data_IF_994555217074
#
_entry.id   IF_994555217074
#
_cell.length_a   1.000
_cell.length_b   1.000
_cell.length_c   1.000
_cell.angle_alpha   90.00
_cell.angle_beta   90.00
_cell.angle_gamma   90.00
#
_symmetry.space_group_name_H-M   'P 1'
#
loop_
_entity.id
_entity.type
_entity.pdbx_description
1 polymer ?
#
# COMPACT_ATOMS: atom_id res chain seq x y z
N UNK A 1 -0.44 -1.47 -23.01
CA UNK A 1 -0.56 0.44 -22.36
C UNK A 1 -0.07 -0.14 -20.74
N UNK A 2 0.67 -0.68 -19.79
CA UNK A 2 0.54 -1.19 -18.44
C UNK A 2 1.29 -0.06 -17.81
N UNK A 3 1.73 0.47 -18.25
CA UNK A 3 2.87 1.65 -18.07
C UNK A 3 2.12 2.45 -16.94
N UNK A 4 1.38 3.00 -17.07
CA UNK A 4 0.85 4.20 -16.62
C UNK A 4 0.36 3.73 -14.71
N UNK A 5 -0.22 2.03 -15.03
CA UNK A 5 -0.66 1.53 -13.43
C UNK A 5 0.35 1.61 -12.94
N UNK A 6 1.29 1.29 -13.02
CA UNK A 6 2.54 0.76 -12.08
C UNK A 6 3.33 1.55 -11.99
N UNK A 7 3.21 2.85 -12.60
CA UNK A 7 3.75 4.43 -12.14
C UNK A 7 3.02 4.56 -10.94
N UNK A 8 1.78 4.26 -10.94
CA UNK A 8 0.83 5.12 -9.66
C UNK A 8 0.45 3.84 -8.52
N UNK A 9 1.26 2.77 -8.71
CA UNK A 9 1.36 1.58 -7.91
C UNK A 9 2.83 1.79 -7.12
N UNK A 10 3.76 2.09 -8.13
CA UNK A 10 5.07 2.76 -7.16
C UNK A 10 5.19 4.05 -6.36
N UNK A 11 4.58 4.45 -6.98
CA UNK A 11 3.93 6.19 -6.39
C UNK A 11 3.56 5.61 -4.75
N UNK A 12 2.67 5.14 -4.67
CA UNK A 12 1.11 4.48 -3.68
C UNK A 12 2.43 3.80 -2.82
N UNK A 13 3.10 2.33 -3.18
CA UNK A 13 4.32 2.02 -2.26
C UNK A 13 5.73 3.09 -1.28
N UNK A 14 6.22 3.65 -2.53
CA UNK A 14 7.11 4.55 -1.82
C UNK A 14 6.72 5.28 -1.29
N UNK A 15 4.89 6.18 -1.15
CA UNK A 15 4.87 7.03 0.09
C UNK A 15 3.95 6.31 0.77
N UNK A 16 4.13 5.05 1.37
CA UNK A 16 3.79 4.13 2.34
C UNK A 16 5.04 3.76 3.15
N UNK A 17 6.08 3.94 2.01
CA UNK A 17 7.41 3.25 2.79
C UNK A 17 7.61 4.61 3.29
N UNK A 18 7.71 6.01 3.03
CA UNK A 18 8.27 6.84 3.85
C UNK A 18 7.49 7.30 4.98
N UNK A 19 6.30 7.07 5.02
CA UNK A 19 5.65 7.00 5.99
C UNK A 19 6.00 5.90 7.34
N UNK A 20 6.59 4.55 6.54
CA UNK A 20 6.77 3.25 7.89
C UNK A 20 8.59 3.38 8.17
N UNK A 21 9.24 4.10 7.70
CA UNK A 21 10.46 4.31 7.29
C UNK A 21 11.01 4.79 8.75
N UNK A 22 10.27 6.14 8.94
CA UNK A 22 10.90 6.76 10.80
C UNK A 22 10.71 5.88 11.32
N UNK A 23 10.51 4.86 11.58
CA UNK A 23 10.02 3.76 13.19
C UNK A 23 10.99 3.16 12.98
N UNK A 24 12.13 3.15 13.54
CA UNK A 24 12.37 2.07 13.98
C UNK A 24 12.34 1.03 14.86
N UNK A 25 11.52 1.33 15.69
CA UNK A 25 10.79 0.58 16.16
C UNK A 25 10.46 -0.74 15.78
N UNK A 26 9.86 -0.43 14.35
CA UNK A 26 9.38 -1.80 13.56
C UNK A 26 10.08 -2.49 12.55
N UNK A 27 11.34 -2.77 13.00
CA UNK A 27 12.11 -3.28 11.80
C UNK A 27 11.71 -4.17 10.48
N UNK A 28 10.57 -5.12 10.79
CA UNK A 28 9.77 -5.65 9.49
C UNK A 28 8.50 -5.30 9.19
N UNK A 29 8.56 -4.01 9.25
CA UNK A 29 6.88 -3.13 8.83
C UNK A 29 7.43 -2.62 7.38
N UNK A 30 8.94 -2.21 6.50
CA UNK A 30 9.45 -1.81 5.82
C UNK A 30 9.38 -3.23 4.53
N UNK A 31 10.17 -4.40 5.17
CA UNK A 31 10.35 -5.45 4.09
C UNK A 31 8.92 -5.74 4.25
N UNK A 32 7.63 -5.62 4.65
CA UNK A 32 6.47 -6.59 4.58
C UNK A 32 5.84 -5.24 3.65
N UNK A 33 6.00 -4.17 3.67
CA UNK A 33 5.34 -3.46 2.30
C UNK A 33 5.83 -3.30 0.93
N UNK A 34 7.38 -3.82 0.63
CA UNK A 34 8.08 -4.27 -0.23
C UNK A 34 7.46 -5.20 -0.57
N UNK A 35 6.97 -6.28 0.36
CA UNK A 35 6.88 -7.63 -0.29
C UNK A 35 5.61 -7.53 -0.75
N UNK A 36 4.25 -6.86 -0.51
CA UNK A 36 3.20 -6.26 -1.21
C UNK A 36 3.48 -5.14 -2.51
N UNK A 37 4.18 -4.76 -2.09
CA UNK A 37 4.81 -4.05 -3.19
C UNK A 37 5.07 -4.44 -4.66
N UNK A 38 5.96 -6.01 -4.29
CA UNK A 38 6.07 -6.70 -5.32
C UNK A 38 4.79 -7.67 -5.79
N UNK A 39 3.99 -7.81 -4.82
CA UNK A 39 3.19 -8.80 -5.15
C UNK A 39 2.12 -7.98 -6.08
N UNK A 40 1.82 -6.63 -5.47
CA UNK A 40 1.04 -5.77 -6.56
C UNK A 40 1.19 -5.55 -8.16
N UNK A 41 2.81 -5.53 -8.29
CA UNK A 41 3.48 -5.52 -9.68
C UNK A 41 3.22 -6.32 -10.21
N UNK A 42 3.47 -7.61 -10.05
CA UNK A 42 3.92 -8.67 -10.92
C UNK A 42 2.81 -9.80 -10.81
N UNK A 43 1.58 -9.65 -9.47
CA UNK A 43 0.25 -10.48 -9.70
C UNK A 43 -1.06 -9.52 -9.67
N UNK A 44 -1.08 -8.67 -10.61
CA UNK A 44 -2.14 -7.73 -11.12
C UNK A 44 -3.18 -8.89 -11.62
N UNK A 45 -4.31 -9.36 -10.69
CA UNK A 45 -5.13 -9.97 -10.95
C UNK A 45 -5.99 -10.44 -9.94
N UNK A 46 -5.33 -10.49 -9.04
CA UNK A 46 -5.76 -10.94 -7.19
C UNK A 46 -6.41 -10.17 -6.34
N UNK A 47 -7.93 -9.85 -6.55
CA UNK A 47 -9.22 -9.25 -5.55
C UNK A 47 -7.85 -9.55 -3.83
N UNK A 48 -7.70 -10.62 -3.86
CA UNK A 48 -7.14 -11.07 -2.73
C UNK A 48 -6.11 -9.98 -2.30
N UNK A 49 -5.19 -9.13 -3.03
CA UNK A 49 -4.12 -8.07 -2.41
C UNK A 49 -5.14 -7.00 -2.20
N UNK A 50 -6.02 -6.31 -2.50
CA UNK A 50 -6.63 -5.02 -2.41
C UNK A 50 -7.25 -5.29 -1.04
N UNK A 51 -8.27 -6.45 -0.39
CA UNK A 51 -8.36 -6.89 0.85
C UNK A 51 -7.35 -6.64 1.67
N UNK A 52 -5.95 -7.71 1.52
CA UNK A 52 -4.88 -7.61 2.38
C UNK A 52 -4.54 -6.03 2.86
N UNK A 53 -4.64 -5.66 1.71
CA UNK A 53 -4.01 -3.96 1.88
C UNK A 53 -4.57 -3.13 2.53
N UNK A 54 -6.11 -3.34 2.30
CA UNK A 54 -7.12 -2.52 3.25
C UNK A 54 -7.11 -3.26 4.76
N UNK A 55 -6.38 -4.08 5.32
CA UNK A 55 -6.58 -5.15 6.51
C UNK A 55 -5.23 -4.41 6.93
N UNK A 56 -4.30 -4.72 6.13
CA UNK A 56 -2.91 -3.90 6.24
C UNK A 56 -2.85 -2.39 6.85
N UNK A 57 -3.38 -0.91 6.09
CA UNK A 57 -3.47 -0.35 6.17
C UNK A 57 -4.59 0.26 7.56
N UNK A 58 -5.73 -0.55 7.66
CA UNK A 58 -5.82 -0.71 9.09
C UNK A 58 -5.30 -0.55 10.52
N UNK A 59 -4.59 -2.16 9.88
CA UNK A 59 -3.63 -2.26 11.35
C UNK A 59 -2.37 -1.61 11.56
N UNK A 60 -2.23 -0.75 10.72
CA UNK A 60 -1.19 0.67 10.95
C UNK A 60 -1.80 1.93 11.17
N UNK A 61 -3.04 2.24 11.31
CA UNK A 61 -3.78 3.19 11.58
C UNK A 61 -4.23 2.65 13.04
N UNK A 62 -4.57 1.28 13.51
CA UNK A 62 -4.44 0.79 14.78
C UNK A 62 -3.76 0.73 15.60
N UNK A 63 -2.76 0.45 15.21
CA UNK A 63 -1.32 0.58 15.98
C UNK A 63 -0.61 1.49 16.09
N UNK A 64 -1.23 2.84 15.57
CA UNK A 64 -0.89 4.22 15.44
C UNK A 64 0.60 4.08 14.72
N UNK A 65 0.61 3.62 13.83
CA UNK A 65 1.69 3.78 12.26
C UNK A 65 1.34 4.82 11.45
N UNK A 66 0.31 5.01 11.03
CA UNK A 66 -0.81 6.34 10.46
C UNK A 66 -1.32 6.99 11.70
N UNK A 67 -1.63 8.06 11.39
CA UNK A 67 -2.28 9.23 11.98
C UNK A 67 -3.67 8.77 11.11
N UNK A 68 -4.88 9.17 11.10
CA UNK A 68 -6.07 9.11 10.55
C UNK A 68 -6.47 9.70 9.31
N UNK A 69 -5.95 10.70 8.99
CA UNK A 69 -5.38 11.61 7.89
C UNK A 69 -4.97 10.75 6.63
N UNK A 70 -3.31 10.28 7.18
CA UNK A 70 -2.54 9.43 6.26
C UNK A 70 -3.38 8.03 6.01
N UNK A 71 -3.96 7.56 6.98
CA UNK A 71 -4.75 6.05 6.83
C UNK A 71 -5.91 6.30 5.66
N UNK A 72 -6.39 7.38 5.73
CA UNK A 72 -7.83 8.06 4.94
C UNK A 72 -6.95 8.36 3.36
N UNK A 73 -6.34 8.86 3.34
CA UNK A 73 -5.29 9.47 2.10
C UNK A 73 -4.88 7.98 1.46
N UNK A 74 -4.26 7.43 2.21
CA UNK A 74 -4.19 5.86 1.60
C UNK A 74 -4.98 5.06 0.93
N UNK A 75 -6.08 5.16 1.83
CA UNK A 75 -7.17 3.89 1.39
C UNK A 75 -7.90 4.76 0.38
N UNK A 76 -8.17 5.53 0.31
CA UNK A 76 -8.55 6.86 -0.85
C UNK A 76 -7.91 6.69 -2.23
N UNK A 77 -6.50 6.37 -2.00
CA UNK A 77 -5.69 6.26 -2.97
C UNK A 77 -5.69 4.52 -3.61
N UNK A 78 -5.59 3.47 -2.28
CA UNK A 78 -6.02 1.95 -2.57
C UNK A 78 -7.46 2.14 -3.46
N UNK A 79 -8.43 2.75 -3.08
CA UNK A 79 -9.17 2.37 -4.41
C UNK A 79 -9.30 3.16 -5.29
N UNK A 80 -8.82 3.89 -5.82
CA UNK A 80 -8.11 4.75 -7.02
C UNK A 80 -7.72 3.82 -8.15
N UNK A 81 -6.48 2.96 -7.24
CA UNK A 81 -5.98 1.91 -8.16
C UNK A 81 -6.33 0.79 -8.35
N UNK A 82 -7.40 -0.01 -7.18
CA UNK A 82 -8.64 -1.00 -7.87
C UNK A 82 -9.23 -0.90 -8.93
N UNK A 83 -10.01 0.11 -8.72
CA UNK A 83 -10.89 0.95 -10.04
C UNK A 83 -10.06 1.39 -10.96
N UNK A 84 -8.80 1.55 -11.08
CA UNK A 84 -8.22 1.69 -12.23
C UNK A 84 -7.54 0.40 -13.27
N UNK A 85 -7.81 -0.40 -12.32
CA UNK A 85 -6.74 -2.20 -12.91
C UNK A 85 -5.91 -2.69 -12.38
N UNK A 86 -6.21 -2.66 -10.58
CA UNK A 86 -5.50 -3.51 -9.56
C UNK A 86 -6.05 -4.21 -9.72
N UNK A 87 -7.19 -4.90 -11.11
CA UNK A 87 -7.77 -6.22 -10.78
C UNK A 87 -6.78 -7.52 -10.66
#
# INVERSE_FOLDING_TARGET
>A
MLEPLQGATNQFFDDLCRLVDPREDLPLLRPQVEAYRWEALHHAGMVNIYHQMQGFLCGLMVSEVLDIEQGRHLNQRLENCHDGGWR
#
